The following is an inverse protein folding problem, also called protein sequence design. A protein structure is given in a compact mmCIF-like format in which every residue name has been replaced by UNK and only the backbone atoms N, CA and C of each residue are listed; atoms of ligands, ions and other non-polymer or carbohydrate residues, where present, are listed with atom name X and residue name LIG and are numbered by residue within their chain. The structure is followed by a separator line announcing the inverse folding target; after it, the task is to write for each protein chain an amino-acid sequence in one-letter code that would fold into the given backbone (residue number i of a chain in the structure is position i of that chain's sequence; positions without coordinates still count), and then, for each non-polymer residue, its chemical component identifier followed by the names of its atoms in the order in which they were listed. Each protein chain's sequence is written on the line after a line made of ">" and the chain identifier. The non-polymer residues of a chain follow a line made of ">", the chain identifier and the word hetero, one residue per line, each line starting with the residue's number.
data_IF_654747312910
#
_entry.id   IF_654747312910
#
_cell.length_a   1.000
_cell.length_b   1.000
_cell.length_c   1.000
_cell.angle_alpha   90.00
_cell.angle_beta   90.00
_cell.angle_gamma   90.00
#
_symmetry.space_group_name_H-M   'P 1'
#
loop_
_entity.id
_entity.type
_entity.pdbx_description
1 polymer ?
#
# COMPACT_ATOMS: atom_id res chain seq x y z
N UNK A 1 -8.28 -11.02 -0.93
CA UNK A 1 -6.88 -10.56 -1.43
C UNK A 1 -6.27 -10.00 -0.01
N UNK A 2 -5.08 -9.65 0.05
CA UNK A 2 -4.00 -9.93 0.98
C UNK A 2 -4.21 -9.03 2.17
N UNK A 3 -5.75 -8.06 1.92
CA UNK A 3 -5.75 -6.79 2.84
C UNK A 3 -7.65 -6.86 3.20
N UNK A 4 -8.20 -8.05 2.69
CA UNK A 4 -9.46 -8.12 2.28
C UNK A 4 -10.29 -9.17 3.28
N UNK A 5 -11.28 -9.28 3.42
CA UNK A 5 -12.02 -10.36 3.95
C UNK A 5 -11.16 -11.08 5.54
N UNK A 6 -11.21 -9.81 6.44
CA UNK A 6 -10.23 -9.80 7.98
C UNK A 6 -10.73 -9.26 8.72
N UNK A 7 -9.95 -9.42 9.81
CA UNK A 7 -10.37 -8.84 10.77
C UNK A 7 -9.34 -7.54 11.59
N UNK A 8 -8.06 -7.77 10.62
CA UNK A 8 -6.90 -7.11 10.96
C UNK A 8 -5.81 -7.28 9.71
N UNK A 9 -4.84 -6.06 9.45
CA UNK A 9 -4.47 -6.03 8.20
C UNK A 9 -3.20 -6.97 8.83
N UNK A 10 -2.65 -7.59 7.33
CA UNK A 10 -1.73 -8.60 7.42
C UNK A 10 -0.44 -8.05 7.56
N UNK A 11 0.40 -9.09 8.56
CA UNK A 11 2.20 -8.64 9.24
C UNK A 11 2.94 -8.80 8.16
N UNK A 12 3.80 -8.67 8.36
CA UNK A 12 5.38 -8.48 7.38
C UNK A 12 5.14 -9.75 7.24
N UNK A 13 4.93 -10.98 7.72
CA UNK A 13 5.70 -12.61 7.49
C UNK A 13 4.40 -12.98 6.69
N UNK A 14 3.18 -12.96 6.85
CA UNK A 14 2.38 -13.23 5.83
C UNK A 14 2.28 -12.70 4.54
N UNK A 15 3.04 -11.00 4.80
CA UNK A 15 2.48 -10.46 3.76
C UNK A 15 3.70 -10.98 2.45
N UNK A 16 5.13 -11.69 3.31
CA UNK A 16 6.32 -12.10 2.41
C UNK A 16 6.24 -13.05 2.10
N UNK A 17 5.28 -14.12 2.83
CA UNK A 17 5.05 -15.46 2.24
C UNK A 17 4.73 -15.68 0.90
N UNK A 18 3.39 -14.67 1.63
CA UNK A 18 2.85 -14.56 -0.22
C UNK A 18 3.62 -13.67 -0.95
N UNK A 19 4.14 -12.85 -1.24
CA UNK A 19 5.06 -12.28 -2.61
C UNK A 19 6.16 -13.31 -3.02
N UNK A 20 6.70 -13.95 -1.92
CA UNK A 20 7.41 -15.20 -1.98
C UNK A 20 7.25 -15.88 -3.15
N UNK A 21 5.85 -16.84 -2.62
CA UNK A 21 5.52 -17.50 -3.09
C UNK A 21 4.87 -17.49 -4.77
N UNK A 22 4.59 -15.68 -5.00
CA UNK A 22 4.39 -15.46 -6.35
C UNK A 22 5.68 -15.48 -6.97
N UNK A 23 6.53 -14.91 -7.00
CA UNK A 23 8.03 -14.62 -7.26
C UNK A 23 8.35 -16.37 -7.96
N UNK A 24 8.88 -16.99 -6.86
CA UNK A 24 8.92 -18.53 -6.83
C UNK A 24 8.13 -19.27 -8.26
N UNK A 25 6.76 -18.94 -8.40
CA UNK A 25 6.25 -19.43 -8.96
C UNK A 25 6.14 -18.67 -10.53
N UNK A 26 6.87 -17.46 -10.69
CA UNK A 26 6.76 -16.58 -11.94
C UNK A 26 8.12 -17.32 -12.16
N UNK A 27 9.10 -17.40 -11.81
CA UNK A 27 10.51 -17.87 -12.34
C UNK A 27 11.27 -16.22 -12.73
N UNK A 28 11.65 -16.17 -13.75
CA UNK A 28 12.74 -15.66 -14.80
C UNK A 28 11.26 -14.23 -14.83
N UNK A 29 10.33 -14.51 -14.86
CA UNK A 29 9.27 -13.39 -15.49
C UNK A 29 9.23 -12.41 -14.48
N UNK A 30 9.24 -11.35 -14.72
CA UNK A 30 9.16 -9.73 -13.77
C UNK A 30 8.03 -10.02 -13.25
N UNK A 31 7.76 -9.65 -11.62
CA UNK A 31 6.25 -9.47 -11.27
C UNK A 31 5.84 -8.28 -10.64
N UNK A 32 4.89 -7.58 -10.84
CA UNK A 32 4.64 -5.93 -10.39
C UNK A 32 3.52 -6.22 -9.23
N UNK A 33 4.30 -5.86 -8.45
CA UNK A 33 3.57 -5.86 -7.30
C UNK A 33 2.90 -4.50 -6.98
N UNK A 34 1.38 -4.19 -7.01
CA UNK A 34 0.59 -2.93 -6.72
C UNK A 34 0.56 -2.38 -5.30
N UNK A 35 1.20 -1.65 -4.96
CA UNK A 35 0.70 -1.10 -3.22
C UNK A 35 -0.55 -0.95 -2.93
N UNK A 36 -0.94 -1.02 -2.00
CA UNK A 36 -2.13 -0.92 -1.15
C UNK A 36 -2.87 -0.19 -2.19
N UNK A 37 -3.75 -0.58 -2.77
CA UNK A 37 -4.87 0.88 -3.57
C UNK A 37 -6.51 -0.06 -2.66
N UNK A 38 -6.49 1.14 -1.25
CA UNK A 38 -7.57 1.01 -0.26
C UNK A 38 -7.62 2.01 -0.73
N UNK A 39 -9.21 2.06 0.18
CA UNK A 39 -10.46 3.22 0.06
C UNK A 39 -10.91 3.62 -1.32
N UNK A 40 -12.01 3.84 -1.27
CA UNK A 40 -12.88 4.57 -2.56
C UNK A 40 -13.71 3.63 -1.78
N UNK A 41 -14.79 2.57 -3.03
CA UNK A 41 -15.52 1.48 -2.84
C UNK A 41 -15.09 0.39 -1.97
N UNK A 42 -14.10 0.07 -1.70
CA UNK A 42 -13.39 -1.28 -0.73
C UNK A 42 -13.70 -0.84 0.66
N UNK A 43 -14.20 -0.84 1.40
CA UNK A 43 -14.89 -1.22 2.47
C UNK A 43 -13.82 -2.37 3.37
N UNK A 44 -12.81 -1.50 4.34
CA UNK A 44 -11.93 -2.49 4.67
C UNK A 44 -12.39 -2.02 6.76
N UNK A 45 -13.12 -2.44 7.43
CA UNK A 45 -13.74 -2.13 8.31
C UNK A 45 -12.38 -1.90 9.36
N UNK A 46 -11.50 -2.71 9.84
CA UNK A 46 -10.42 -2.33 10.57
C UNK A 46 -9.26 -1.14 10.26
N UNK A 47 -9.75 -0.64 9.66
CA UNK A 47 -9.22 0.93 8.98
C UNK A 47 -9.99 2.33 9.09
N UNK A 48 -11.47 1.67 9.52
CA UNK A 48 -12.12 3.43 9.89
C UNK A 48 -11.68 4.21 9.02
N UNK A 49 -11.78 3.93 7.41
CA UNK A 49 -11.69 5.04 6.83
C UNK A 49 -13.09 5.66 6.66
N UNK A 50 -13.10 7.17 6.54
CA UNK A 50 -14.37 7.39 6.18
C UNK A 50 -15.14 7.26 4.96
N UNK A 51 -16.56 7.18 4.49
CA UNK A 51 -17.45 7.20 3.57
C UNK A 51 -17.36 8.65 2.99
N UNK A 52 -16.71 8.46 1.87
CA UNK A 52 -17.12 10.47 0.95
C UNK A 52 -17.89 10.01 -0.07
N UNK A 53 -19.09 11.10 -0.53
CA UNK A 53 -20.26 10.93 -1.16
C UNK A 53 -19.49 10.49 -3.01
N UNK A 54 -17.92 10.69 -3.22
CA UNK A 54 -17.51 10.08 -4.14
C UNK A 54 -15.97 9.59 -3.67
N UNK A 55 -16.19 8.18 -3.79
CA UNK A 55 -15.28 7.49 -3.56
C UNK A 55 -14.10 7.16 -4.85
N UNK A 56 -14.24 7.51 -5.64
CA UNK A 56 -13.44 7.46 -7.08
C UNK A 56 -12.41 8.90 -6.81
N UNK A 57 -12.91 9.88 -6.79
CA UNK A 57 -11.45 11.03 -6.61
C UNK A 57 -11.54 11.19 -4.97
N UNK A 58 -11.81 10.62 -3.83
CA UNK A 58 -11.39 11.04 -2.69
C UNK A 58 -10.31 9.98 -2.28
N UNK A 59 -10.64 9.71 -0.66
CA UNK A 59 -9.76 9.31 0.29
C UNK A 59 -9.07 8.17 -0.43
N UNK A 60 -8.09 7.49 -1.20
CA UNK A 60 -7.83 6.63 -1.71
C UNK A 60 -6.09 6.21 -1.75
N UNK A 61 -6.09 5.01 -2.25
CA UNK A 61 -4.47 5.08 -2.44
C UNK A 61 -3.21 5.60 -2.09
N UNK A 62 -2.23 6.27 -2.96
CA UNK A 62 -1.12 7.43 -2.18
C UNK A 62 -1.81 8.03 -1.09
N UNK A 63 -2.98 8.31 -1.18
CA UNK A 63 -3.87 9.77 -0.85
C UNK A 63 -3.62 9.25 0.78
N UNK A 64 -3.65 8.40 1.41
CA UNK A 64 -4.08 7.71 2.73
C UNK A 64 -2.76 7.34 3.18
N UNK A 65 -1.68 7.19 2.58
CA UNK A 65 -0.24 6.57 2.98
C UNK A 65 0.08 7.24 4.45
N UNK A 66 0.16 8.74 4.02
CA UNK A 66 0.14 9.76 5.47
C UNK A 66 -0.26 9.02 6.72
N UNK A 67 -1.21 8.65 6.69
CA UNK A 67 -1.77 8.32 8.02
C UNK A 67 -1.81 6.90 8.33
N UNK A 68 -1.37 6.15 7.08
CA UNK A 68 -1.26 4.40 7.25
C UNK A 68 0.27 4.22 7.04
N UNK A 69 0.77 5.06 7.55
CA UNK A 69 2.34 5.06 7.03
C UNK A 69 3.11 3.37 7.24
N UNK A 70 2.61 3.11 8.87
CA UNK A 70 2.58 1.91 9.32
C UNK A 70 2.70 0.98 8.29
N UNK A 71 1.55 0.66 7.61
CA UNK A 71 0.76 -0.56 6.91
C UNK A 71 1.76 -0.51 5.34
N UNK A 72 1.57 0.57 4.69
CA UNK A 72 2.92 1.16 4.12
C UNK A 72 4.06 0.40 4.13
N UNK A 73 5.21 1.16 5.20
CA UNK A 73 6.14 0.32 5.39
C UNK A 73 6.08 -1.51 5.40
N UNK A 74 5.27 -1.77 6.19
CA UNK A 74 5.03 -3.30 6.47
C UNK A 74 5.05 -4.28 5.21
N UNK A 75 4.36 -3.38 4.47
CA UNK A 75 4.19 -3.94 2.67
C UNK A 75 5.65 -3.78 1.63
N UNK A 76 5.79 -2.64 2.15
CA UNK A 76 7.34 -2.34 1.36
C UNK A 76 8.50 -3.28 1.88
N UNK A 77 8.56 -3.42 3.26
CA UNK A 77 9.83 -4.43 4.06
C UNK A 77 9.19 -5.61 3.31
N UNK A 78 7.95 -6.38 3.10
CA UNK A 78 7.90 -7.44 3.03
C UNK A 78 8.35 -7.31 0.98
N UNK A 79 8.02 -6.86 0.31
CA UNK A 79 8.08 -7.12 -1.00
C UNK A 79 10.05 -6.99 -0.95
N UNK A 80 10.43 -5.91 -0.70
CA UNK A 80 11.86 -5.65 -0.40
C UNK A 80 12.65 -6.96 -0.20
N UNK A 81 12.03 -7.52 1.34
CA UNK A 81 12.29 -9.08 1.65
C UNK A 81 12.05 -10.41 0.43
N UNK A 82 10.94 -10.43 -0.14
CA UNK A 82 10.71 -11.22 -1.20
C UNK A 82 11.24 -10.78 -2.73
N UNK A 83 11.84 -9.74 -2.79
CA UNK A 83 12.35 -9.52 -3.99
C UNK A 83 14.12 -10.03 -4.25
N UNK A 84 14.47 -10.99 -3.16
CA UNK A 84 15.74 -11.79 -3.29
C UNK A 84 15.56 -12.99 -3.95
N UNK A 85 13.78 -13.32 -4.25
CA UNK A 85 13.17 -14.45 -4.95
C UNK A 85 12.89 -14.62 -6.40
N UNK A 86 13.38 -13.63 -6.65
CA UNK A 86 12.91 -13.40 -7.92
C UNK A 86 12.77 -12.00 -8.65
N UNK A 87 12.26 -11.72 -9.73
CA UNK A 87 12.35 -9.94 -10.48
C UNK A 87 11.02 -10.00 -9.93
N UNK A 88 11.03 -8.58 -8.99
CA UNK A 88 9.84 -7.96 -8.37
C UNK A 88 10.06 -6.61 -8.89
N UNK A 89 8.95 -5.98 -9.17
CA UNK A 89 8.55 -4.52 -9.52
C UNK A 89 7.53 -3.91 -8.71
N UNK A 90 8.30 -2.69 -8.61
CA UNK A 90 7.01 -2.15 -7.55
C UNK A 90 6.11 -1.18 -8.52
N UNK A 91 5.03 -0.83 -8.47
CA UNK A 91 3.76 0.04 -8.22
C UNK A 91 3.27 1.01 -7.48
N UNK A 92 3.23 2.01 -7.75
CA UNK A 92 2.32 3.25 -6.44
C UNK A 92 0.93 3.39 -6.93
N UNK A 93 -0.16 2.97 -7.24
CA UNK A 93 -1.28 3.83 -7.44
C UNK A 93 -1.71 5.36 -7.09
N UNK A 94 -2.33 5.81 -8.20
CA UNK A 94 -2.70 7.41 -8.28
C UNK A 94 -1.22 8.23 -7.84
N UNK A 95 -0.60 8.11 -8.01
CA UNK A 95 0.33 9.17 -8.55
C UNK A 95 0.09 9.97 -9.27
N UNK A 96 -0.71 11.24 -8.61
CA UNK A 96 -0.75 12.56 -9.69
C UNK A 96 -0.23 13.65 -9.72
N UNK A 97 1.10 13.54 -9.17
CA UNK A 97 1.96 15.02 -9.26
C UNK A 97 3.38 14.52 -8.56
N UNK A 98 4.60 14.57 -9.26
CA UNK A 98 5.96 14.35 -8.80
C UNK A 98 5.94 14.81 -7.12
N UNK A 99 5.35 15.64 -6.55
CA UNK A 99 5.23 15.48 -5.35
C UNK A 99 4.61 15.10 -4.63
N UNK A 100 3.83 13.99 -5.10
CA UNK A 100 3.02 13.21 -4.35
C UNK A 100 3.87 12.83 -2.83
N UNK A 101 3.62 13.11 -1.84
CA UNK A 101 4.18 12.92 -0.38
C UNK A 101 3.89 11.50 0.03
N UNK A 102 4.48 10.60 -0.64
CA UNK A 102 4.73 9.20 -0.18
C UNK A 102 5.43 8.61 1.42
N UNK A 103 5.81 9.96 1.66
CA UNK A 103 6.71 9.69 2.95
C UNK A 103 6.08 11.21 3.18
N UNK A 104 5.12 11.63 3.98
CA UNK A 104 4.97 12.83 4.78
C UNK A 104 6.61 13.60 5.31
N UNK A 105 6.95 14.62 4.55
CA UNK A 105 8.01 15.31 5.03
C UNK A 105 7.50 15.83 6.86
N UNK A 106 7.89 16.44 7.53
CA UNK A 106 7.39 16.85 8.98
C UNK A 106 6.62 18.12 8.57
N UNK A 107 5.67 18.24 7.56
CA UNK A 107 5.31 19.49 7.96
C UNK A 107 4.61 20.25 9.18
N UNK A 108 5.49 20.60 9.84
CA UNK A 108 4.60 21.02 11.21
C UNK A 108 3.46 22.06 10.99
N UNK A 109 2.14 22.24 11.55
CA UNK A 109 0.99 22.42 10.98
C UNK A 109 0.79 24.11 11.16
N UNK A 110 1.91 24.40 11.87
CA UNK A 110 1.99 25.82 12.13
C UNK A 110 2.98 26.82 11.41
N UNK A 111 3.21 26.66 9.98
CA UNK A 111 3.91 27.68 9.36
C UNK A 111 2.45 28.33 7.87
N UNK A 112 1.58 28.57 8.11
CA UNK A 112 0.76 28.80 7.52
C UNK A 112 -0.33 29.97 8.06
N UNK A 113 0.30 30.68 9.38
CA UNK A 113 -0.63 31.74 9.88
C UNK A 113 0.23 33.18 9.49
#
# INVERSE_FOLDING_TARGET
>A
MLYMDRDSAPDEQEQFEAYQQVLLAAGDKPIIFRTMDIGGDKSIPYLNIPQEENPFLGYRAVRIYPEFAGLFRTQLRAILRAASFGNAQLMIPMVHSLESDLMGEGRDPKSDR
#
